data_IF_971240856159
#
_entry.id   IF_971240856159
#
_cell.length_a   1.000
_cell.length_b   1.000
_cell.length_c   1.000
_cell.angle_alpha   90.00
_cell.angle_beta   90.00
_cell.angle_gamma   90.00
#
_symmetry.space_group_name_H-M   'P 1'
#
loop_
_entity.id
_entity.type
_entity.pdbx_description
1 polymer ?
#
# COMPACT_ATOMS: atom_id res chain seq x y z
N UNK A 1 14.67 42.73 11.94
CA UNK A 1 13.52 41.90 10.86
C UNK A 1 13.78 42.65 10.02
N UNK A 2 14.51 42.18 8.77
CA UNK A 2 14.25 42.59 7.51
C UNK A 2 13.47 41.76 6.44
N UNK A 3 12.32 42.90 5.95
CA UNK A 3 11.43 42.11 4.76
C UNK A 3 12.13 41.74 3.87
N UNK A 4 11.46 40.66 3.39
CA UNK A 4 11.78 39.44 2.34
C UNK A 4 11.34 40.52 1.07
N UNK A 5 11.99 40.27 0.25
CA UNK A 5 11.76 41.26 -0.95
C UNK A 5 11.24 40.41 -2.12
N UNK A 6 10.09 40.37 -2.86
CA UNK A 6 9.23 39.82 -3.81
C UNK A 6 10.50 39.72 -5.34
N UNK A 7 10.71 38.30 -4.94
CA UNK A 7 11.50 38.11 -6.51
C UNK A 7 11.05 37.95 -7.63
N UNK A 8 11.33 38.67 -8.67
CA UNK A 8 10.44 38.93 -10.03
C UNK A 8 10.36 38.06 -10.63
N UNK A 9 8.95 37.92 -11.42
CA UNK A 9 8.67 36.68 -11.91
C UNK A 9 8.85 36.41 -13.59
N UNK A 10 10.45 36.91 -13.96
CA UNK A 10 11.20 36.95 -14.81
C UNK A 10 11.88 35.75 -15.24
N UNK A 11 12.09 35.05 -13.78
CA UNK A 11 13.67 34.36 -13.73
C UNK A 11 12.61 32.36 -14.29
N UNK A 12 10.89 32.56 -13.84
CA UNK A 12 10.79 31.21 -14.61
C UNK A 12 10.26 30.74 -15.77
N UNK A 13 10.37 31.50 -16.98
CA UNK A 13 10.00 31.11 -18.48
C UNK A 13 10.67 30.05 -19.00
N UNK A 14 11.92 29.25 -18.63
CA UNK A 14 12.76 28.30 -19.09
C UNK A 14 12.53 26.73 -18.40
N UNK A 15 12.37 26.63 -16.95
CA UNK A 15 12.41 25.71 -16.46
C UNK A 15 11.04 24.90 -16.32
N UNK A 16 10.08 25.42 -16.65
CA UNK A 16 9.08 25.31 -16.62
C UNK A 16 8.24 24.30 -17.99
N UNK A 17 9.31 24.33 -19.50
CA UNK A 17 9.17 23.67 -20.01
C UNK A 17 9.59 21.95 -20.15
N UNK A 18 9.74 21.43 -19.15
CA UNK A 18 9.81 20.02 -18.91
C UNK A 18 8.73 19.04 -18.97
N UNK A 19 8.55 17.95 -19.87
CA UNK A 19 7.79 16.54 -20.19
C UNK A 19 7.21 16.71 -18.98
N UNK A 20 6.28 17.30 -18.40
CA UNK A 20 6.07 16.63 -16.93
C UNK A 20 5.02 14.84 -17.25
N UNK A 21 4.80 14.84 -18.32
CA UNK A 21 4.28 13.35 -18.86
C UNK A 21 4.74 11.84 -17.46
N UNK A 22 6.49 12.02 -17.54
CA UNK A 22 7.22 10.96 -16.52
C UNK A 22 6.00 11.57 -14.65
N UNK A 23 6.35 12.40 -14.76
CA UNK A 23 5.57 13.26 -13.15
C UNK A 23 4.50 12.92 -13.14
N UNK A 24 3.40 13.07 -14.11
CA UNK A 24 2.15 13.13 -14.41
C UNK A 24 1.62 11.43 -14.08
N UNK A 25 2.50 10.61 -14.85
CA UNK A 25 2.59 8.78 -14.23
C UNK A 25 3.24 8.45 -12.87
N UNK A 26 3.95 8.99 -12.68
CA UNK A 26 4.45 8.90 -11.20
C UNK A 26 3.44 9.13 -10.75
N UNK A 27 2.62 10.74 -10.41
CA UNK A 27 1.23 11.08 -9.78
C UNK A 27 0.74 9.94 -9.47
N UNK A 28 -0.20 9.75 -10.86
CA UNK A 28 -1.62 9.03 -10.76
C UNK A 28 -0.98 7.32 -10.54
N UNK A 29 -0.03 6.77 -10.54
CA UNK A 29 0.92 5.61 -9.92
C UNK A 29 0.77 5.96 -8.38
N UNK A 30 1.19 6.72 -7.74
CA UNK A 30 1.20 6.61 -6.34
C UNK A 30 0.49 7.55 -5.63
N UNK A 31 -0.36 8.45 -6.15
CA UNK A 31 -1.21 9.34 -5.53
C UNK A 31 -2.36 8.28 -5.02
N UNK A 32 -2.64 7.46 -5.30
CA UNK A 32 -4.10 6.56 -4.60
C UNK A 32 -3.34 6.83 -2.77
N UNK A 33 -4.28 6.35 -2.09
CA UNK A 33 -4.28 6.01 -0.84
C UNK A 33 -3.30 4.92 -0.58
N UNK A 34 -1.94 5.22 -0.02
CA UNK A 34 -1.18 4.06 0.07
C UNK A 34 -1.43 3.33 1.58
N UNK A 35 -1.82 2.09 1.66
CA UNK A 35 -1.61 1.57 2.76
C UNK A 35 -0.53 0.94 2.97
N UNK A 36 0.13 0.81 4.61
CA UNK A 36 1.18 0.46 4.74
C UNK A 36 1.30 -0.77 5.70
N UNK A 37 1.67 -1.62 5.22
CA UNK A 37 1.85 -3.01 6.36
C UNK A 37 2.85 -3.54 6.32
N UNK A 38 3.49 -3.08 7.80
CA UNK A 38 4.88 -3.84 8.19
C UNK A 38 6.05 -3.69 6.71
N UNK A 39 6.04 -2.42 6.51
CA UNK A 39 6.72 -2.15 5.60
C UNK A 39 6.70 -2.42 3.87
N UNK A 40 5.88 -3.20 4.00
CA UNK A 40 4.79 -3.21 2.28
C UNK A 40 4.21 -2.22 2.11
N UNK A 41 4.44 -1.87 0.66
CA UNK A 41 2.91 -0.73 -0.14
C UNK A 41 1.90 -1.19 -0.75
N UNK A 42 0.95 -0.83 -0.25
CA UNK A 42 -0.13 -1.47 -1.18
C UNK A 42 -1.19 0.14 -1.77
N UNK A 43 -1.69 0.31 -2.78
CA UNK A 43 -1.81 1.13 -3.78
C UNK A 43 -3.31 1.03 -3.92
N UNK A 44 -3.94 1.76 -3.87
CA UNK A 44 -5.62 1.95 -4.19
C UNK A 44 -5.49 2.32 -5.32
N UNK A 45 -6.34 1.78 -6.45
CA UNK A 45 -6.45 1.93 -7.57
C UNK A 45 -7.87 3.12 -7.92
N UNK A 46 -8.04 3.32 -8.70
CA UNK A 46 -9.46 3.57 -9.55
C UNK A 46 -10.41 3.13 -9.01
N UNK A 47 -10.69 1.77 -8.58
CA UNK A 47 -11.78 0.98 -8.71
C UNK A 47 -11.91 0.30 -6.80
N UNK A 48 -11.23 1.08 -6.32
CA UNK A 48 -11.23 1.23 -4.81
C UNK A 48 -10.60 -0.28 -4.09
N UNK A 49 -9.67 -1.09 -5.16
CA UNK A 49 -8.88 -2.53 -4.92
C UNK A 49 -7.62 -1.57 -4.32
N UNK A 50 -7.03 -2.30 -3.26
CA UNK A 50 -5.35 -2.45 -3.12
C UNK A 50 -4.89 -3.29 -3.97
N UNK A 51 -3.68 -3.19 -4.52
CA UNK A 51 -3.01 -3.72 -5.44
C UNK A 51 -1.21 -4.34 -4.58
N UNK A 52 -1.03 -5.00 -4.89
CA UNK A 52 0.10 -5.88 -4.61
C UNK A 52 1.49 -5.16 -5.20
N UNK A 53 2.05 -5.60 -5.09
CA UNK A 53 3.30 -4.43 -5.66
C UNK A 53 4.28 -5.85 -5.87
N UNK A 54 5.64 -5.52 -7.02
CA UNK A 54 6.45 -6.64 -7.49
C UNK A 54 7.12 -6.93 -6.27
N UNK A 55 7.30 -5.61 -4.88
CA UNK A 55 8.23 -6.26 -3.95
C UNK A 55 7.62 -6.32 -2.63
N UNK A 56 6.13 -6.89 -2.82
CA UNK A 56 5.25 -7.50 -1.80
C UNK A 56 4.13 -8.34 -2.07
N UNK A 57 4.02 -9.23 -1.21
CA UNK A 57 2.63 -10.50 -1.74
C UNK A 57 2.46 -10.49 -0.52
N UNK A 58 1.07 -11.09 -0.96
CA UNK A 58 -0.25 -11.66 0.16
C UNK A 58 -0.59 -12.65 -0.38
N UNK A 59 -1.15 -13.03 1.31
CA UNK A 59 -1.64 -14.53 1.06
C UNK A 59 -3.03 -14.15 1.88
N UNK A 60 -4.12 -14.89 1.82
CA UNK A 60 -5.40 -14.59 2.62
C UNK A 60 -5.29 -15.78 3.09
N UNK A 61 -5.42 -16.66 4.66
CA UNK A 61 -5.24 -17.30 5.32
C UNK A 61 -6.62 -17.76 6.07
N UNK A 62 -7.65 -18.89 6.32
CA UNK A 62 -8.36 -19.20 6.87
C UNK A 62 -7.93 -18.99 8.31
N UNK A 63 -8.99 -18.63 8.95
CA UNK A 63 -8.95 -18.55 10.24
C UNK A 63 -8.63 -19.54 11.46
N UNK A 64 -9.48 -20.64 11.07
CA UNK A 64 -9.26 -22.12 11.64
C UNK A 64 -8.47 -22.97 11.35
N UNK A 65 -8.25 -22.84 10.35
CA UNK A 65 -6.56 -23.87 10.03
C UNK A 65 -5.67 -23.33 9.16
N UNK A 66 -5.56 -22.19 9.31
CA UNK A 66 -4.43 -21.31 8.64
C UNK A 66 -4.41 -21.38 6.97
N UNK A 67 -4.74 -22.44 6.33
CA UNK A 67 -4.94 -22.40 4.97
C UNK A 67 -5.21 -21.35 3.82
N UNK A 68 -5.07 -21.86 3.32
CA UNK A 68 -4.54 -20.25 1.99
C UNK A 68 -6.20 -20.09 1.48
N UNK A 69 -6.97 -19.54 1.34
CA UNK A 69 -8.46 -18.89 1.05
C UNK A 69 -7.95 -18.99 -0.84
N UNK A 70 -9.23 -19.41 -1.15
CA UNK A 70 -9.61 -19.27 -2.42
C UNK A 70 -9.83 -17.39 -3.07
N UNK A 71 -10.05 -17.32 -4.26
CA UNK A 71 -10.05 -15.96 -4.66
C UNK A 71 -11.12 -15.39 -4.28
N UNK A 72 -12.18 -14.47 -3.48
CA UNK A 72 -13.39 -13.96 -2.92
C UNK A 72 -13.88 -14.47 -1.58
N UNK A 73 -12.97 -15.73 -1.47
CA UNK A 73 -13.07 -16.22 0.32
C UNK A 73 -12.65 -14.78 1.03
N UNK A 74 -13.11 -14.83 2.34
CA UNK A 74 -12.38 -14.03 3.47
C UNK A 74 -11.70 -14.80 4.19
N UNK A 75 -10.77 -13.88 4.89
CA UNK A 75 -9.89 -14.23 6.05
C UNK A 75 -8.90 -13.75 6.37
N UNK A 76 -7.97 -13.87 7.31
CA UNK A 76 -6.70 -13.14 7.52
C UNK A 76 -5.71 -12.61 6.56
N UNK A 77 -5.28 -11.90 6.74
CA UNK A 77 -4.01 -11.08 5.92
C UNK A 77 -2.78 -11.27 6.01
N UNK A 78 -2.12 -12.30 5.46
CA UNK A 78 -0.46 -12.71 5.70
C UNK A 78 0.28 -11.62 4.58
N UNK A 79 0.95 -10.78 5.12
CA UNK A 79 2.08 -9.95 3.68
C UNK A 79 3.54 -10.69 4.21
N UNK A 80 4.18 -10.98 2.48
CA UNK A 80 5.06 -11.00 2.49
C UNK A 80 5.61 -10.05 1.86
N UNK A 81 7.43 -10.19 2.17
CA UNK A 81 7.70 -8.96 2.40
C UNK A 81 9.50 -9.36 1.61
N UNK A 82 10.33 -9.56 0.48
CA UNK A 82 11.84 -9.82 0.43
C UNK A 82 12.32 -9.13 1.13
N UNK A 83 12.20 -7.54 1.39
CA UNK A 83 13.18 -6.16 2.04
C UNK A 83 13.18 -6.35 3.51
N UNK A 84 12.82 -7.46 4.34
CA UNK A 84 13.21 -7.70 5.62
C UNK A 84 14.26 -7.88 6.21
N UNK A 85 15.45 -7.26 5.39
CA UNK A 85 16.54 -8.07 6.15
C UNK A 85 16.77 -7.94 7.65
N UNK A 86 16.56 -6.81 8.61
CA UNK A 86 16.66 -6.48 9.90
C UNK A 86 15.99 -7.31 11.27
N UNK A 87 14.86 -7.94 10.73
CA UNK A 87 14.05 -8.94 11.89
C UNK A 87 13.48 -9.98 10.61
N UNK A 88 12.95 -11.10 10.91
CA UNK A 88 12.20 -12.12 10.23
C UNK A 88 10.85 -11.47 10.21
N UNK A 89 10.67 -10.44 9.22
CA UNK A 89 9.61 -10.01 9.14
C UNK A 89 9.54 -10.32 6.95
N UNK A 90 9.72 -11.14 7.26
CA UNK A 90 9.83 -11.71 5.64
C UNK A 90 8.16 -12.22 4.88
N UNK A 91 7.59 -12.43 6.20
CA UNK A 91 6.06 -13.44 6.23
C UNK A 91 5.77 -12.95 8.17
N UNK A 92 4.42 -12.17 7.76
CA UNK A 92 4.15 -11.51 9.18
C UNK A 92 2.39 -11.62 8.56
N UNK A 93 1.52 -12.48 9.77
CA UNK A 93 0.49 -12.67 9.60
C UNK A 93 -0.01 -11.25 10.56
N UNK A 94 -0.88 -10.86 10.07
CA UNK A 94 -1.25 -9.57 10.27
C UNK A 94 -2.55 -9.98 11.32
N UNK A 95 -3.08 -8.98 11.99
CA UNK A 95 -4.62 -8.79 12.59
C UNK A 95 -5.78 -7.98 11.81
N UNK A 96 -5.48 -8.19 10.11
CA UNK A 96 -6.35 -7.31 9.21
C UNK A 96 -6.88 -8.67 8.23
N UNK A 97 -8.35 -8.01 8.77
CA UNK A 97 -9.28 -9.43 7.88
C UNK A 97 -9.36 -8.56 6.37
N UNK A 98 -9.34 -9.44 5.52
CA UNK A 98 -9.26 -9.06 3.98
C UNK A 98 -10.23 -10.19 3.37
N UNK A 99 -10.29 -9.89 1.92
CA UNK A 99 -10.78 -11.01 0.73
C UNK A 99 -9.70 -10.60 -0.74
N UNK A 100 -8.99 -11.60 -0.91
CA UNK A 100 -8.19 -11.79 -2.66
C UNK A 100 -9.39 -11.38 -3.52
N UNK A 101 -9.72 -10.57 -4.22
CA UNK A 101 -10.57 -10.31 -5.30
C UNK A 101 -10.50 -11.18 -6.47
N UNK A 102 -8.58 -10.65 -7.09
CA UNK A 102 -8.55 -11.66 -8.44
C UNK A 102 -6.93 -10.93 -8.97
N UNK A 103 -6.44 -11.67 -9.15
CA UNK A 103 -5.25 -11.80 -9.88
C UNK A 103 -4.88 -11.10 -11.05
N UNK A 104 -4.53 -10.70 -11.71
CA UNK A 104 -4.17 -9.59 -13.37
C UNK A 104 -5.55 -9.54 -13.77
N UNK A 105 -6.57 -9.51 -13.48
CA UNK A 105 -8.19 -9.08 -13.62
C UNK A 105 -8.52 -7.84 -13.07
N UNK A 106 -7.77 -7.22 -12.71
CA UNK A 106 -8.74 -5.83 -12.42
C UNK A 106 -9.03 -5.01 -13.50
N UNK A 107 -10.27 -4.21 -13.38
CA UNK A 107 -10.17 -3.54 -14.80
C UNK A 107 -9.61 -2.05 -14.50
N UNK A 108 -8.42 -1.64 -13.56
CA UNK A 108 -7.71 -0.67 -13.72
C UNK A 108 -6.30 -1.01 -14.72
N UNK A 109 -6.22 -2.31 -15.25
CA UNK A 109 -5.17 -3.10 -16.13
C UNK A 109 -3.87 -2.90 -14.82
N UNK A 110 -3.85 -2.57 -13.99
CA UNK A 110 -2.56 -2.90 -13.03
C UNK A 110 -2.81 -5.02 -12.84
N UNK A 111 -1.54 -5.40 -12.96
CA UNK A 111 -0.89 -6.70 -12.87
C UNK A 111 -0.40 -6.96 -11.36
N UNK A 112 -0.56 -7.91 -10.68
CA UNK A 112 -0.98 -8.48 -9.94
C UNK A 112 -2.01 -8.92 -9.15
N UNK A 113 -1.45 -9.17 -8.04
CA UNK A 113 -2.70 -9.51 -6.77
C UNK A 113 -3.20 -8.24 -6.50
N UNK A 114 -4.77 -8.52 -5.97
CA UNK A 114 -5.38 -7.06 -5.58
C UNK A 114 -6.52 -7.53 -5.14
N UNK A 115 -6.54 -6.46 -3.71
CA UNK A 115 -7.36 -7.35 -2.48
C UNK A 115 -8.07 -6.24 -1.83
N UNK A 116 -8.88 -6.44 -0.86
CA UNK A 116 -9.60 -5.36 -0.16
C UNK A 116 -9.36 -5.88 1.27
N UNK A 117 -8.94 -4.76 2.12
CA UNK A 117 -9.39 -5.01 3.75
C UNK A 117 -11.22 -4.66 3.92
N UNK A 118 -11.31 -5.67 5.04
CA UNK A 118 -12.76 -5.51 5.61
C UNK A 118 -12.98 -4.73 6.64
N UNK A 119 -12.12 -5.53 7.42
CA UNK A 119 -12.17 -5.18 9.05
C UNK A 119 -10.77 -5.66 9.71
N UNK A 120 -10.41 -4.66 10.56
CA UNK A 120 -9.61 -5.12 11.92
C UNK A 120 -9.71 -5.73 13.11
N UNK A 121 -9.23 -6.56 13.29
CA UNK A 121 -9.89 -8.39 14.23
C UNK A 121 -10.20 -7.41 15.46
N UNK A 122 -11.43 -7.44 16.01
CA UNK A 122 -12.22 -6.22 16.99
C UNK A 122 -11.67 -6.39 18.78
N UNK A 123 -10.53 -7.68 18.56
CA UNK A 123 -9.76 -7.61 19.89
C UNK A 123 -8.24 -7.50 19.90
N UNK A 124 -7.94 -6.89 18.90
CA UNK A 124 -6.54 -6.74 18.75
C UNK A 124 -5.99 -5.30 20.17
N UNK A 125 -5.26 -5.73 20.64
CA UNK A 125 -4.40 -4.64 21.26
C UNK A 125 -4.50 -3.42 20.66
N UNK A 126 -4.79 -2.22 21.18
CA UNK A 126 -4.34 -0.90 20.51
C UNK A 126 -3.05 -0.66 20.88
N UNK A 127 -2.04 -1.09 20.33
CA UNK A 127 -0.39 -1.09 20.27
C UNK A 127 -0.35 -0.42 18.61
N UNK A 128 -0.09 0.56 18.22
CA UNK A 128 1.06 1.03 17.41
C UNK A 128 2.22 1.03 17.83
N UNK A 129 3.37 0.83 16.94
CA UNK A 129 4.34 0.48 16.44
C UNK A 129 5.21 1.38 17.36
N UNK A 130 4.61 2.52 17.82
CA UNK A 130 5.08 3.54 18.79
C UNK A 130 4.69 3.33 20.21
N UNK A 131 4.17 2.84 21.01
CA UNK A 131 3.28 2.76 22.51
C UNK A 131 4.04 1.40 22.53
N UNK A 132 5.27 2.46 23.68
CA UNK A 132 6.13 2.07 24.32
C UNK A 132 5.51 2.47 25.85
N UNK A 133 4.25 1.94 26.68
CA UNK A 133 3.86 1.92 27.47
C UNK A 133 4.81 1.06 28.74
N UNK A 134 5.63 1.47 29.35
CA UNK A 134 6.54 0.63 30.79
C UNK A 134 5.64 1.46 31.74
#
# INVERSE_FOLDING_TARGET
MKKRQPVSSKLCSGFWKRDWKGVSRFLKAYAGQPVLIFGCIYLECGCGHLHASTYSDLIIRDMEDFSECPVGKEGVIQVLSPMAASYPGHSILTEDQGILLGIDDCPCERKGKYFKITERIPKTEIRGCSDVYG
#
